data_IF_889495656300
#
_entry.id   IF_889495656300
#
_cell.length_a   1.000
_cell.length_b   1.000
_cell.length_c   1.000
_cell.angle_alpha   90.00
_cell.angle_beta   90.00
_cell.angle_gamma   90.00
#
_symmetry.space_group_name_H-M   'P 1'
#
loop_
_entity.id
_entity.type
_entity.pdbx_description
1 polymer ?
#
# COMPACT_ATOMS: atom_id res chain seq x y z
N UNK A 1 -17.99 -26.72 -3.31
CA UNK A 1 -16.87 -26.25 -3.47
C UNK A 1 -16.14 -27.07 -3.67
N UNK A 2 -14.95 -26.74 -4.58
CA UNK A 2 -14.47 -28.13 -4.99
C UNK A 2 -12.69 -27.25 -4.22
N UNK A 3 -12.17 -28.43 -4.60
CA UNK A 3 -10.69 -28.86 -4.09
C UNK A 3 -9.82 -27.20 -4.41
N UNK A 4 -9.84 -27.48 -5.72
CA UNK A 4 -9.11 -25.88 -6.76
C UNK A 4 -9.88 -24.94 -6.21
N UNK A 5 -10.98 -24.68 -5.97
CA UNK A 5 -11.70 -23.25 -5.37
C UNK A 5 -11.20 -22.74 -4.21
N UNK A 6 -11.04 -23.84 -3.19
CA UNK A 6 -10.59 -24.09 -1.71
C UNK A 6 -8.71 -23.34 -2.59
N UNK A 7 -8.48 -23.86 -2.87
CA UNK A 7 -6.72 -23.33 -3.35
C UNK A 7 -6.76 -21.82 -3.70
N UNK A 8 -7.68 -21.58 -4.76
CA UNK A 8 -7.32 -20.52 -5.71
C UNK A 8 -8.02 -19.15 -4.15
N UNK A 9 -8.43 -19.48 -3.49
CA UNK A 9 -9.24 -18.59 -2.32
C UNK A 9 -8.05 -18.23 -1.20
N UNK A 10 -7.63 -19.45 -1.02
CA UNK A 10 -6.44 -19.25 -0.55
C UNK A 10 -4.96 -18.75 -0.23
N UNK A 11 -4.76 -18.76 -1.82
CA UNK A 11 -3.70 -17.72 -2.79
C UNK A 11 -4.33 -16.69 -2.69
N UNK A 12 -5.33 -16.26 -2.84
CA UNK A 12 -6.20 -14.97 -3.25
C UNK A 12 -5.48 -14.25 -1.51
N UNK A 13 -6.01 -15.01 -1.04
CA UNK A 13 -6.16 -14.27 0.84
C UNK A 13 -4.88 -14.16 1.03
N UNK A 14 -3.97 -14.99 0.66
CA UNK A 14 -2.62 -14.64 1.18
C UNK A 14 -1.76 -13.59 0.44
N UNK A 15 -2.41 -13.81 -0.71
CA UNK A 15 -1.79 -12.19 -1.41
C UNK A 15 -2.31 -11.21 -1.15
N UNK A 16 -3.75 -10.84 -0.87
CA UNK A 16 -4.15 -9.99 -0.16
C UNK A 16 -3.54 -9.28 1.04
N UNK A 17 -3.26 -10.24 1.92
CA UNK A 17 -2.78 -10.23 3.35
C UNK A 17 -1.21 -9.79 3.11
N UNK A 18 -0.67 -10.60 2.45
CA UNK A 18 0.63 -9.88 1.88
C UNK A 18 0.72 -8.63 1.25
N UNK A 19 -0.17 -8.05 0.60
CA UNK A 19 -0.21 -6.45 0.01
C UNK A 19 -0.57 -5.69 1.29
N UNK A 20 -1.69 -5.96 2.18
CA UNK A 20 -1.99 -5.06 3.06
C UNK A 20 -1.45 -5.23 4.19
N UNK A 21 -0.38 -5.88 4.59
CA UNK A 21 0.86 -5.46 5.33
C UNK A 21 1.87 -4.47 4.89
N UNK A 22 2.40 -4.59 3.56
CA UNK A 22 3.03 -3.41 2.46
C UNK A 22 2.43 -2.15 2.59
N UNK A 23 1.07 -2.25 2.47
CA UNK A 23 0.19 -0.92 2.22
C UNK A 23 0.60 -0.17 3.41
N UNK A 24 -0.20 -0.81 4.85
CA UNK A 24 0.00 -0.57 6.41
C UNK A 24 1.32 0.19 6.42
N UNK A 25 2.56 -0.57 6.38
CA UNK A 25 3.62 -0.77 6.65
C UNK A 25 4.40 0.65 6.01
N UNK A 26 3.76 1.17 4.67
CA UNK A 26 4.15 2.62 4.04
C UNK A 26 3.40 3.40 5.14
N UNK A 27 1.95 3.26 5.03
CA UNK A 27 1.25 4.36 5.50
C UNK A 27 1.26 4.89 6.64
N UNK A 28 2.44 3.95 7.85
CA UNK A 28 3.20 4.19 8.94
C UNK A 28 4.28 5.20 8.89
N UNK A 29 5.32 4.52 7.71
CA UNK A 29 6.56 5.37 7.54
C UNK A 29 5.96 6.70 6.67
N UNK A 30 4.90 6.73 6.06
CA UNK A 30 4.66 8.10 5.42
C UNK A 30 4.45 9.05 6.68
N UNK A 31 3.38 8.72 7.63
CA UNK A 31 3.20 9.09 8.53
C UNK A 31 4.45 9.56 9.87
N UNK A 32 4.81 8.93 10.27
CA UNK A 32 6.43 9.19 10.97
C UNK A 32 6.75 10.09 9.78
N UNK A 33 7.11 10.26 8.95
CA UNK A 33 7.49 11.42 7.91
C UNK A 33 7.27 12.58 7.61
N UNK A 34 5.68 12.58 8.03
CA UNK A 34 4.81 13.64 7.93
C UNK A 34 5.21 14.19 9.47
N UNK A 35 5.26 13.82 10.54
CA UNK A 35 5.29 13.59 11.88
C UNK A 35 6.57 14.38 11.57
N UNK A 36 8.05 13.85 11.57
CA UNK A 36 9.60 14.27 11.53
C UNK A 36 9.50 15.68 11.30
N UNK A 37 8.73 15.79 9.53
CA UNK A 37 8.80 16.90 8.98
C UNK A 37 7.97 17.97 9.42
N UNK A 38 6.82 17.89 10.56
CA UNK A 38 6.17 18.76 11.12
C UNK A 38 6.83 19.32 12.27
N UNK A 39 7.67 18.49 13.33
CA UNK A 39 8.52 18.74 14.33
C UNK A 39 9.56 19.59 13.49
N UNK A 40 10.58 19.79 12.46
CA UNK A 40 11.22 20.25 12.30
C UNK A 40 11.16 21.54 11.85
N UNK A 41 9.77 21.69 11.16
CA UNK A 41 9.05 23.16 10.08
C UNK A 41 8.56 24.27 11.59
N UNK A 42 8.64 23.73 13.01
CA UNK A 42 8.29 24.56 13.99
C UNK A 42 6.74 24.35 14.16
N UNK A 43 6.46 25.26 15.43
CA UNK A 43 4.70 24.77 15.88
C UNK A 43 3.45 26.03 14.72
N UNK A 44 4.12 25.75 13.48
CA UNK A 44 3.13 26.92 13.08
C UNK A 44 1.59 26.00 12.55
N UNK A 45 0.38 26.77 12.68
CA UNK A 45 -0.59 26.78 11.84
C UNK A 45 -0.82 24.68 11.18
N UNK A 46 -1.12 23.85 11.85
CA UNK A 46 -1.04 22.91 11.20
C UNK A 46 -2.12 22.45 9.98
N UNK A 47 -1.29 21.87 9.09
CA UNK A 47 -1.81 22.01 7.94
C UNK A 47 -1.82 20.72 7.75
N UNK A 48 -3.09 19.97 7.31
CA UNK A 48 -3.16 18.90 6.44
C UNK A 48 -2.30 18.75 5.38
N UNK A 49 -2.47 19.90 4.76
CA UNK A 49 -1.39 20.70 3.49
C UNK A 49 0.11 19.38 3.56
N UNK A 50 0.71 19.60 4.70
CA UNK A 50 2.51 19.24 5.14
C UNK A 50 1.82 17.46 4.84
N UNK A 51 0.64 16.76 5.32
CA UNK A 51 0.82 15.68 4.89
C UNK A 51 0.70 14.96 3.70
N UNK A 52 -0.40 16.04 3.48
CA UNK A 52 -0.67 15.40 1.74
C UNK A 52 0.16 15.90 0.99
N UNK A 53 1.46 16.68 0.76
CA UNK A 53 2.39 16.60 0.40
C UNK A 53 3.57 15.56 0.54
N UNK A 54 3.75 14.99 1.61
CA UNK A 54 4.26 13.63 1.84
C UNK A 54 3.74 12.63 1.22
N UNK A 55 2.46 12.11 1.20
CA UNK A 55 1.28 11.32 0.25
C UNK A 55 1.85 11.61 -1.19
N UNK A 56 1.72 13.23 -1.79
CA UNK A 56 2.19 13.60 -3.18
C UNK A 56 3.88 12.79 -3.61
N UNK A 57 4.41 13.28 -2.26
CA UNK A 57 5.98 12.80 -2.53
C UNK A 57 6.06 11.62 -2.83
N UNK A 58 5.53 10.75 -2.20
CA UNK A 58 5.44 9.40 -2.20
C UNK A 58 4.68 8.96 -3.44
N UNK A 59 3.63 9.49 -4.03
CA UNK A 59 3.05 9.16 -5.38
C UNK A 59 3.91 9.51 -6.76
N UNK A 60 4.47 10.42 -6.20
CA UNK A 60 5.40 10.75 -7.46
C UNK A 60 7.00 9.88 -7.68
N UNK A 61 7.03 9.14 -6.57
CA UNK A 61 8.19 8.31 -6.57
C UNK A 61 9.38 9.10 -5.94
N UNK A 62 9.05 10.01 -4.88
CA UNK A 62 10.08 11.32 -4.76
C UNK A 62 11.00 10.40 -3.34
N UNK A 63 9.59 9.78 -2.41
CA UNK A 63 9.91 9.31 -1.28
C UNK A 63 10.01 7.32 -1.44
N UNK A 64 10.57 6.72 -0.57
CA UNK A 64 10.43 5.42 -0.65
C UNK A 64 10.04 4.91 -2.04
N UNK A 65 10.81 5.09 -3.23
CA UNK A 65 11.00 4.40 -4.55
C UNK A 65 10.85 3.08 -4.35
N UNK A 66 11.42 2.36 -3.57
CA UNK A 66 11.64 0.85 -3.74
C UNK A 66 10.40 -0.03 -2.81
N UNK A 67 9.80 0.74 -1.71
CA UNK A 67 8.53 0.67 -1.56
C UNK A 67 7.11 0.79 -2.26
N UNK A 68 7.07 1.62 -2.71
CA UNK A 68 6.66 2.49 -3.85
C UNK A 68 6.40 1.21 -4.92
N UNK A 69 7.43 0.78 -5.61
CA UNK A 69 7.55 -0.24 -6.34
C UNK A 69 6.88 -1.30 -5.86
N UNK A 70 7.44 -1.68 -4.60
CA UNK A 70 6.52 -3.35 -4.40
C UNK A 70 5.25 -2.95 -4.27
N UNK A 71 4.59 -2.43 -3.51
CA UNK A 71 3.21 -2.22 -3.86
C UNK A 71 2.64 -1.86 -5.10
N UNK A 72 3.50 -1.14 -6.04
CA UNK A 72 2.68 -1.30 -7.17
C UNK A 72 2.67 -2.73 -7.91
N UNK A 73 3.39 -3.01 -8.20
CA UNK A 73 3.44 -4.90 -7.93
C UNK A 73 2.76 -5.60 -7.66
N UNK A 74 2.66 -5.37 -6.08
CA UNK A 74 1.65 -6.02 -5.64
C UNK A 74 0.29 -5.89 -5.72
N UNK A 75 -0.03 -4.91 -6.12
CA UNK A 75 -1.33 -4.32 -6.54
C UNK A 75 -1.73 -5.12 -8.06
N UNK A 76 -0.66 -4.83 -8.94
CA UNK A 76 -0.75 -5.17 -10.40
C UNK A 76 -1.11 -7.08 -10.37
N UNK A 77 -0.20 -7.29 -9.30
CA UNK A 77 -0.40 -8.93 -9.09
C UNK A 77 -1.77 -9.24 -8.59
N UNK A 78 -2.56 -8.50 -7.53
CA UNK A 78 -3.92 -8.26 -7.06
C UNK A 78 -4.61 -8.22 -8.17
N UNK A 79 -4.53 -7.17 -8.96
CA UNK A 79 -5.52 -7.13 -10.24
C UNK A 79 -5.29 -8.12 -11.10
N UNK A 80 -4.22 -8.86 -11.49
CA UNK A 80 -4.16 -9.76 -12.45
C UNK A 80 -4.87 -11.43 -11.63
N UNK A 81 -5.05 -11.45 -10.47
CA UNK A 81 -5.50 -12.65 -9.58
C UNK A 81 -7.31 -12.33 -9.71
N UNK A 82 -7.48 -11.26 -9.21
CA UNK A 82 -9.02 -10.96 -9.01
C UNK A 82 -10.03 -11.77 -10.23
N UNK A 83 -9.16 -11.45 -11.88
CA UNK A 83 -10.52 -11.71 -12.62
C UNK A 83 -10.13 -13.08 -12.88
N UNK A 84 -9.25 -13.69 -12.09
CA UNK A 84 -9.52 -15.36 -12.65
C UNK A 84 -10.36 -15.72 -11.45
N UNK A 85 -11.33 -15.30 -11.07
CA UNK A 85 -11.94 -15.85 -9.32
C UNK A 85 -13.03 -16.95 -10.24
N UNK A 86 -13.71 -16.12 -11.29
CA UNK A 86 -14.85 -16.44 -12.08
C UNK A 86 -14.86 -17.34 -12.86
N UNK A 87 -13.17 -18.08 -13.14
CA UNK A 87 -12.94 -19.58 -13.49
C UNK A 87 -12.55 -20.56 -12.68
N UNK A 88 -13.11 -20.12 -11.31
CA UNK A 88 -12.12 -21.29 -9.76
C UNK A 88 -13.75 -21.13 -9.45
N UNK A 89 -14.87 -20.65 -9.25
CA UNK A 89 -16.01 -19.94 -8.56
C UNK A 89 -17.32 -20.24 -9.24
#
# INVERSE_FOLDING_TARGET
MTALTILYLTVEALLFLGWTVLAFRILFRLTEIAVQRRGAAGQGPIGMAQTYAVFVDFARGRLLRKDRQRLILATLALMLVIPLGPLFI
#
